data_IF_269571849535
#
_entry.id   IF_269571849535
#
_cell.length_a   1.000
_cell.length_b   1.000
_cell.length_c   1.000
_cell.angle_alpha   90.00
_cell.angle_beta   90.00
_cell.angle_gamma   90.00
#
_symmetry.space_group_name_H-M   'P 1'
#
loop_
_entity.id
_entity.type
_entity.pdbx_description
1 polymer ?
#
# COMPACT_ATOMS: atom_id res chain seq x y z
N UNK A 1 -58.54 3.94 -57.69
CA UNK A 1 -58.13 3.56 -56.76
C UNK A 1 -56.21 3.80 -57.11
N UNK A 2 -56.41 4.75 -55.84
CA UNK A 2 -54.91 5.18 -55.13
C UNK A 2 -54.64 4.60 -53.72
N UNK A 3 -53.44 3.89 -53.67
CA UNK A 3 -53.01 3.17 -52.83
C UNK A 3 -52.32 3.86 -51.85
N UNK A 4 -52.78 3.55 -50.44
CA UNK A 4 -51.82 4.13 -49.08
C UNK A 4 -50.83 3.43 -48.75
N UNK A 5 -50.04 3.57 -48.26
CA UNK A 5 -49.06 3.33 -47.91
C UNK A 5 -48.41 3.25 -46.67
N UNK A 6 -48.57 3.07 -45.84
CA UNK A 6 -48.45 3.34 -44.11
C UNK A 6 -46.57 3.37 -44.32
N UNK A 7 -46.23 4.54 -43.75
CA UNK A 7 -45.29 5.14 -43.02
C UNK A 7 -44.77 4.00 -41.68
N UNK A 8 -43.93 3.07 -41.71
CA UNK A 8 -43.10 2.27 -40.89
C UNK A 8 -42.74 3.61 -40.22
N UNK A 9 -42.74 4.08 -38.81
CA UNK A 9 -41.90 4.88 -37.68
C UNK A 9 -40.84 3.83 -37.53
N UNK A 10 -39.32 3.75 -38.09
CA UNK A 10 -38.52 3.18 -37.29
C UNK A 10 -38.31 4.19 -35.86
N UNK A 11 -38.60 3.10 -35.08
CA UNK A 11 -38.09 3.80 -33.48
C UNK A 11 -36.44 3.48 -33.41
N UNK A 12 -35.62 4.34 -33.69
CA UNK A 12 -34.36 4.75 -33.79
C UNK A 12 -33.82 4.55 -31.90
N UNK A 13 -34.18 3.30 -31.38
CA UNK A 13 -33.04 2.87 -30.21
C UNK A 13 -31.46 3.53 -30.63
N UNK A 14 -31.32 4.68 -29.89
CA UNK A 14 -29.77 5.21 -29.61
C UNK A 14 -29.73 4.56 -28.55
N UNK A 15 -28.73 3.13 -28.99
CA UNK A 15 -27.89 2.67 -27.92
C UNK A 15 -26.78 4.04 -27.02
N UNK A 16 -27.60 4.46 -25.25
CA UNK A 16 -26.70 5.15 -24.31
C UNK A 16 -25.92 3.85 -24.47
N UNK A 17 -24.38 4.43 -24.97
CA UNK A 17 -22.92 3.64 -24.45
C UNK A 17 -22.60 4.49 -23.12
N UNK A 18 -23.70 4.03 -21.97
CA UNK A 18 -22.83 4.31 -20.02
C UNK A 18 -21.13 4.64 -20.65
N UNK A 19 -20.84 5.70 -21.24
CA UNK A 19 -19.46 5.51 -20.58
C UNK A 19 -19.59 5.48 -19.53
N UNK A 20 -17.96 5.15 -18.70
CA UNK A 20 -18.08 4.74 -17.11
C UNK A 20 -17.75 6.22 -17.22
N UNK A 21 -18.64 6.11 -15.53
CA UNK A 21 -18.86 7.88 -15.09
C UNK A 21 -17.55 7.59 -14.09
N UNK A 22 -16.75 8.27 -14.37
CA UNK A 22 -15.12 8.61 -13.05
C UNK A 22 -16.64 9.51 -11.74
N UNK A 23 -16.31 9.43 -10.93
CA UNK A 23 -16.88 10.02 -9.74
C UNK A 23 -16.04 10.83 -9.07
N UNK A 24 -16.31 11.80 -8.79
CA UNK A 24 -15.57 12.54 -8.16
C UNK A 24 -16.15 13.17 -6.78
N UNK A 25 -15.47 13.06 -5.59
CA UNK A 25 -16.08 13.27 -4.27
C UNK A 25 -15.13 14.09 -3.86
N UNK A 26 -15.61 15.12 -3.20
CA UNK A 26 -14.26 15.96 -2.53
C UNK A 26 -14.61 15.53 -1.32
N UNK A 27 -13.67 16.27 -0.43
CA UNK A 27 -13.48 16.26 1.15
C UNK A 27 -13.09 17.75 1.69
N UNK A 28 -13.48 18.66 1.79
CA UNK A 28 -14.05 19.62 2.23
C UNK A 28 -14.10 20.01 3.93
N UNK A 29 -13.19 20.90 4.38
CA UNK A 29 -12.82 20.97 6.23
C UNK A 29 -14.23 22.27 6.16
N UNK A 30 -14.75 22.90 5.72
CA UNK A 30 -15.34 23.34 6.13
C UNK A 30 -17.06 23.38 6.41
N UNK A 31 -17.61 22.22 5.53
CA UNK A 31 -18.81 21.92 4.79
C UNK A 31 -19.64 21.23 5.67
N UNK A 32 -20.51 21.74 6.45
CA UNK A 32 -22.21 20.71 7.41
C UNK A 32 -22.57 20.43 6.46
N UNK A 33 -22.63 19.14 5.89
CA UNK A 33 -23.68 18.36 4.93
C UNK A 33 -24.99 17.84 5.86
N UNK A 34 -26.10 17.89 5.55
CA UNK A 34 -26.93 16.84 5.57
C UNK A 34 -27.13 16.26 3.81
N UNK A 35 -27.37 14.65 3.83
CA UNK A 35 -28.33 14.59 2.79
C UNK A 35 -27.98 14.01 1.52
N UNK A 36 -28.08 13.03 0.75
CA UNK A 36 -28.42 12.57 -0.81
C UNK A 36 -28.09 13.39 -1.75
N UNK A 37 -27.42 13.24 -2.52
CA UNK A 37 -26.94 13.91 -3.72
C UNK A 37 -25.47 14.78 -3.65
N UNK A 38 -25.29 14.95 -2.33
CA UNK A 38 -23.62 16.04 -2.08
C UNK A 38 -22.33 15.33 -2.41
N UNK A 39 -21.67 16.19 -3.23
CA UNK A 39 -20.35 15.28 -3.20
C UNK A 39 -19.34 15.85 -2.56
N UNK A 40 -19.76 16.65 -1.37
CA UNK A 40 -18.32 17.81 -0.82
C UNK A 40 -18.76 17.49 1.08
N UNK A 41 -18.21 16.52 1.07
CA UNK A 41 -17.74 16.18 2.79
C UNK A 41 -17.37 16.92 3.54
N UNK A 42 -17.51 16.86 5.22
CA UNK A 42 -16.33 17.77 5.67
C UNK A 42 -15.00 16.65 6.31
N UNK A 43 -15.66 14.90 6.35
CA UNK A 43 -14.74 14.30 6.66
C UNK A 43 -14.93 13.06 5.81
N UNK A 44 -13.05 12.60 5.50
CA UNK A 44 -13.19 11.49 4.70
C UNK A 44 -14.24 10.44 5.28
N UNK A 45 -14.56 9.78 5.98
CA UNK A 45 -15.13 8.73 6.23
C UNK A 45 -16.55 8.92 6.00
N UNK A 46 -16.86 10.45 6.24
CA UNK A 46 -18.58 10.64 6.02
C UNK A 46 -18.54 10.64 4.80
N UNK A 47 -17.33 10.73 3.66
CA UNK A 47 -17.30 10.57 1.97
C UNK A 47 -17.52 9.03 1.73
N UNK A 48 -17.20 8.34 2.38
CA UNK A 48 -16.98 7.01 2.22
C UNK A 48 -18.50 6.25 2.47
N UNK A 49 -18.98 6.99 3.38
CA UNK A 49 -20.41 6.41 4.53
C UNK A 49 -21.45 6.69 2.98
N UNK A 50 -21.10 7.82 2.49
CA UNK A 50 -22.15 8.42 1.58
C UNK A 50 -21.90 8.51 -0.33
N UNK A 51 -21.02 7.95 -0.36
CA UNK A 51 -20.28 8.14 -1.92
C UNK A 51 -21.25 7.25 -2.89
N UNK A 52 -21.81 7.36 -3.80
CA UNK A 52 -22.41 6.85 -4.81
C UNK A 52 -21.03 5.84 -5.00
N UNK A 53 -21.92 4.36 -5.20
CA UNK A 53 -20.54 3.06 -5.62
C UNK A 53 -21.01 3.38 -6.82
N UNK A 54 -19.77 3.23 -7.87
CA UNK A 54 -19.12 3.37 -8.92
C UNK A 54 -20.24 2.19 -10.08
N UNK A 55 -21.36 2.86 -10.50
CA UNK A 55 -22.43 2.23 -11.32
C UNK A 55 -21.89 0.96 -12.01
N UNK A 56 -23.12 0.09 -12.39
CA UNK A 56 -22.29 -1.55 -12.77
C UNK A 56 -21.94 -1.28 -14.53
N UNK A 57 -21.54 -0.36 -14.91
CA UNK A 57 -21.09 0.19 -16.15
C UNK A 57 -19.70 0.13 -16.01
N UNK A 58 -19.13 -1.38 -17.36
CA UNK A 58 -18.27 -1.55 -17.05
C UNK A 58 -16.98 -0.28 -18.50
N UNK A 59 -15.81 0.19 -18.14
CA UNK A 59 -15.40 1.03 -18.60
C UNK A 59 -14.75 -0.19 -20.49
N UNK A 60 -14.31 0.87 -21.28
CA UNK A 60 -13.89 0.13 -21.99
C UNK A 60 -13.11 -1.26 -22.42
N UNK A 61 -12.25 -1.15 -21.02
CA UNK A 61 -11.35 -2.14 -20.34
C UNK A 61 -12.24 -3.26 -19.86
N UNK A 62 -13.87 -3.25 -19.62
CA UNK A 62 -14.04 -4.24 -18.87
C UNK A 62 -14.10 -3.83 -17.26
N UNK A 63 -13.63 -3.03 -16.72
CA UNK A 63 -13.45 -3.16 -15.53
C UNK A 63 -14.67 -1.88 -14.76
N UNK A 64 -15.07 -1.95 -13.91
CA UNK A 64 -16.20 -1.23 -12.80
C UNK A 64 -15.09 0.07 -13.17
N UNK A 65 -16.44 1.05 -13.11
CA UNK A 65 -16.15 2.62 -13.07
C UNK A 65 -15.10 2.96 -11.59
N UNK A 66 -14.83 4.02 -11.45
CA UNK A 66 -13.48 4.47 -10.45
C UNK A 66 -14.09 5.71 -9.90
N UNK A 67 -14.19 5.73 -8.53
CA UNK A 67 -14.51 6.81 -7.55
C UNK A 67 -12.99 7.50 -7.24
N UNK A 68 -12.97 8.60 -7.30
CA UNK A 68 -11.86 9.74 -6.76
C UNK A 68 -12.71 10.21 -5.35
N UNK A 69 -12.04 10.37 -4.64
CA UNK A 69 -11.78 11.10 -3.07
C UNK A 69 -10.93 12.10 -3.08
N UNK A 70 -10.95 12.99 -3.78
CA UNK A 70 -10.40 14.27 -3.73
C UNK A 70 -10.17 14.77 -2.41
N UNK A 71 -9.29 14.66 -1.89
CA UNK A 71 -9.18 15.32 -0.18
C UNK A 71 -8.19 16.60 -0.01
N UNK A 72 -9.09 17.50 0.41
CA UNK A 72 -8.41 19.38 0.58
C UNK A 72 -7.42 18.98 0.90
N UNK A 73 -6.27 19.81 0.87
CA UNK A 73 -5.13 20.46 2.18
C UNK A 73 -5.38 20.23 3.39
N UNK A 74 -4.90 19.55 4.41
CA UNK A 74 -5.10 19.69 5.83
C UNK A 74 -5.12 18.43 6.85
N UNK A 75 -5.26 18.11 7.78
CA UNK A 75 -5.04 17.42 9.03
C UNK A 75 -6.38 16.73 9.58
N UNK A 76 -6.64 15.46 8.76
CA UNK A 76 -8.15 14.85 9.23
C UNK A 76 -7.46 14.00 10.56
N UNK A 77 -7.96 14.38 11.60
CA UNK A 77 -7.88 13.67 12.50
C UNK A 77 -9.19 12.57 12.92
N UNK A 78 -9.67 11.71 12.22
CA UNK A 78 -10.12 10.75 11.73
C UNK A 78 -9.91 9.24 11.73
N UNK A 79 -10.70 8.23 11.97
CA UNK A 79 -10.45 7.06 11.75
C UNK A 79 -11.12 6.37 10.19
N UNK A 80 -10.75 6.01 9.12
CA UNK A 80 -11.31 5.66 7.92
C UNK A 80 -10.71 4.43 7.70
N UNK A 81 -12.28 3.71 6.90
CA UNK A 81 -12.83 2.39 6.44
C UNK A 81 -13.44 2.25 5.35
N UNK A 82 -12.60 2.01 4.81
CA UNK A 82 -12.93 1.56 2.78
C UNK A 82 -12.97 -0.20 3.06
N UNK A 83 -14.26 -0.35 3.25
CA UNK A 83 -15.18 -1.28 3.15
C UNK A 83 -15.00 -2.19 1.73
N UNK A 84 -15.06 -3.21 2.06
CA UNK A 84 -14.93 -4.67 0.82
C UNK A 84 -15.74 -4.36 -0.30
N UNK A 85 -17.09 -3.44 0.02
CA UNK A 85 -18.49 -3.25 -1.23
C UNK A 85 -17.73 -2.10 -1.89
N UNK A 86 -16.58 -0.86 -0.96
CA UNK A 86 -16.51 -0.12 -1.82
C UNK A 86 -14.94 -0.18 -2.70
N UNK A 87 -15.73 -1.35 -3.81
CA UNK A 87 -14.29 -1.19 -4.75
C UNK A 87 -13.89 -0.11 -5.85
N UNK A 88 -12.39 0.13 -6.44
CA UNK A 88 -11.99 0.77 -7.36
C UNK A 88 -12.63 2.05 -6.48
N UNK A 89 -12.10 2.63 -5.65
CA UNK A 89 -11.70 4.09 -4.89
C UNK A 89 -10.35 4.21 -4.73
N UNK A 90 -10.15 5.62 -5.15
CA UNK A 90 -9.02 6.54 -5.09
C UNK A 90 -9.19 7.65 -4.58
N UNK A 91 -8.06 8.06 -3.34
CA UNK A 91 -7.84 8.75 -2.80
C UNK A 91 -6.49 9.59 -3.09
N UNK A 92 -6.82 10.88 -3.64
CA UNK A 92 -6.19 11.80 -3.79
C UNK A 92 -6.17 13.19 -3.14
N UNK A 93 -4.49 13.63 -2.50
CA UNK A 93 -4.43 14.38 -2.13
C UNK A 93 -4.35 15.47 -2.34
N UNK A 94 -4.96 16.68 -2.77
CA UNK A 94 -4.94 18.23 -3.17
C UNK A 94 -3.91 19.05 -3.16
N UNK A 95 -3.30 18.92 -2.29
CA UNK A 95 -2.03 19.51 -2.09
C UNK A 95 -0.45 19.63 -2.85
N UNK A 96 -0.18 20.40 -2.67
CA UNK A 96 0.99 20.28 -3.52
C UNK A 96 2.37 19.61 -3.27
N UNK A 97 2.47 19.06 -1.69
CA UNK A 97 3.07 17.42 -1.64
C UNK A 97 2.30 16.76 -1.14
N UNK A 98 2.40 15.59 -0.63
CA UNK A 98 2.02 14.68 0.21
C UNK A 98 1.86 14.60 1.62
N UNK A 99 2.25 15.34 2.35
CA UNK A 99 2.35 16.14 3.36
C UNK A 99 0.98 16.99 3.97
N UNK A 100 1.00 18.13 2.87
CA UNK A 100 -0.43 18.93 2.48
C UNK A 100 -1.37 18.21 2.81
N UNK A 101 -1.49 16.86 2.54
CA UNK A 101 -3.12 16.14 3.38
C UNK A 101 -2.37 15.28 4.18
N UNK A 102 -3.21 14.79 5.45
CA UNK A 102 -2.51 14.01 6.18
C UNK A 102 -4.35 13.16 6.89
N UNK A 103 -4.11 12.03 7.22
CA UNK A 103 -4.73 11.23 7.74
C UNK A 103 -4.28 10.61 8.84
N UNK A 104 -4.73 11.39 9.78
CA UNK A 104 -3.91 10.86 11.22
C UNK A 104 -5.25 10.50 12.69
N UNK A 105 -4.23 9.97 13.10
CA UNK A 105 -5.14 8.57 14.80
C UNK A 105 -3.90 8.77 15.52
N UNK A 106 -4.09 8.20 16.58
CA UNK A 106 -3.49 7.92 17.53
C UNK A 106 -3.61 6.39 18.73
N UNK A 107 -4.35 5.87 18.15
CA UNK A 107 -4.46 4.76 19.07
C UNK A 107 -3.54 3.67 19.35
N UNK A 108 -3.13 3.36 20.08
CA UNK A 108 -2.23 1.81 19.91
C UNK A 108 -2.90 0.85 20.50
N UNK A 109 -2.02 -0.41 20.73
CA UNK A 109 -2.67 -1.90 20.83
C UNK A 109 -3.53 -1.51 22.88
N UNK A 110 -2.23 -1.11 23.45
CA UNK A 110 -2.94 -1.17 24.61
C UNK A 110 -4.26 -0.19 25.04
N UNK A 111 -4.53 0.42 24.28
CA UNK A 111 -5.68 1.43 23.83
C UNK A 111 -6.55 0.34 23.36
N UNK A 112 -6.56 0.08 22.16
CA UNK A 112 -7.69 -0.33 21.33
C UNK A 112 -8.03 -2.31 21.75
N UNK A 113 -7.15 -2.35 22.63
CA UNK A 113 -7.19 -4.22 23.24
C UNK A 113 -6.42 -5.09 21.82
N UNK A 114 -5.79 -4.89 21.08
CA UNK A 114 -5.28 -5.53 19.96
C UNK A 114 -4.57 -4.58 18.70
N UNK A 115 -3.49 -4.73 18.40
CA UNK A 115 -3.01 -4.30 17.08
C UNK A 115 -4.03 -3.74 16.23
N UNK A 116 -4.78 -4.96 15.24
CA UNK A 116 -6.03 -4.96 14.12
C UNK A 116 -7.57 -4.32 14.65
N UNK A 117 -6.90 -3.19 15.91
CA UNK A 117 -8.22 -2.19 16.31
C UNK A 117 -7.50 -0.62 15.99
N UNK A 118 -6.10 -0.65 16.09
CA UNK A 118 -5.34 0.50 16.01
C UNK A 118 -5.07 1.30 14.84
N UNK A 119 -5.18 0.47 13.86
CA UNK A 119 -5.68 1.55 12.29
C UNK A 119 -6.09 2.49 11.96
N UNK A 120 -5.43 3.97 11.34
CA UNK A 120 -5.35 5.09 11.27
C UNK A 120 -6.26 5.07 10.12
N UNK A 121 -6.21 4.02 8.97
CA UNK A 121 -6.84 3.86 7.65
C UNK A 121 -7.14 2.12 7.61
N UNK A 122 -8.11 1.73 7.02
CA UNK A 122 -8.60 -0.01 7.09
C UNK A 122 -9.06 -0.13 5.59
N UNK A 123 -8.83 -0.59 4.66
CA UNK A 123 -8.48 -0.83 2.92
C UNK A 123 -8.73 -2.53 3.37
N UNK A 124 -10.64 -2.58 3.08
CA UNK A 124 -10.77 -4.28 2.59
C UNK A 124 -11.25 -3.86 1.09
N UNK A 125 -11.31 -3.12 0.43
CA UNK A 125 -11.55 -3.15 -1.01
C UNK A 125 -10.79 -3.79 -1.97
N UNK A 126 -11.07 -4.28 -2.88
CA UNK A 126 -10.11 -4.17 -4.28
C UNK A 126 -9.72 -3.06 -5.26
N UNK A 127 -9.00 -2.60 -5.75
CA UNK A 127 -8.38 -1.90 -6.43
C UNK A 127 -8.64 -0.05 -6.18
N UNK A 128 -8.06 -0.78 -4.70
CA UNK A 128 -8.20 0.90 -4.14
C UNK A 128 -6.67 1.80 -4.72
N UNK A 129 -7.06 2.85 -4.33
CA UNK A 129 -5.60 3.63 -5.25
C UNK A 129 -5.45 4.99 -4.02
N UNK A 130 -4.25 4.90 -4.13
CA UNK A 130 -3.51 6.29 -3.40
C UNK A 130 -2.59 7.46 -3.91
N UNK A 131 -2.74 8.61 -3.95
CA UNK A 131 -1.61 9.17 -4.60
C UNK A 131 -1.94 11.04 -3.89
N UNK A 132 -0.67 11.18 -3.88
CA UNK A 132 -0.35 12.41 -3.00
C UNK A 132 -0.71 12.88 -1.79
N UNK A 133 -0.63 11.63 -0.34
CA UNK A 133 -1.18 12.13 0.78
C UNK A 133 0.17 11.20 1.59
N UNK A 134 -0.40 11.69 2.85
CA UNK A 134 -0.09 10.86 4.37
C UNK A 134 -1.15 10.03 4.86
N UNK A 135 -0.64 8.95 5.40
CA UNK A 135 -1.58 8.32 6.64
C UNK A 135 -0.23 8.04 7.91
N UNK A 136 -0.54 8.18 8.91
CA UNK A 136 0.12 8.84 9.93
C UNK A 136 -0.41 8.08 11.24
N UNK A 137 0.09 7.31 12.37
CA UNK A 137 -0.26 6.84 13.49
C UNK A 137 0.52 7.64 14.10
N UNK A 138 -0.02 8.46 14.93
CA UNK A 138 1.31 9.40 15.82
C UNK A 138 1.17 8.81 17.40
N UNK A 139 1.34 7.47 18.06
CA UNK A 139 0.81 7.02 19.27
C UNK A 139 2.53 7.31 19.67
N UNK A 140 3.11 7.29 18.95
CA UNK A 140 4.84 7.01 19.70
C UNK A 140 5.20 5.77 19.62
N UNK A 141 6.64 4.94 20.34
CA UNK A 141 6.94 4.30 20.68
C UNK A 141 6.10 3.56 21.62
N UNK A 142 4.95 3.10 21.36
CA UNK A 142 3.92 2.80 22.82
C UNK A 142 3.86 1.45 22.73
N UNK A 143 4.06 0.72 21.82
CA UNK A 143 3.65 -0.54 21.31
C UNK A 143 2.97 -0.29 19.73
N UNK A 144 2.32 -1.42 19.42
CA UNK A 144 1.97 -1.80 17.71
C UNK A 144 0.47 -0.54 17.58
N UNK A 145 1.47 0.50 16.77
CA UNK A 145 0.03 1.10 16.38
C UNK A 145 -0.38 1.36 14.72
N UNK A 146 -0.75 1.15 14.05
CA UNK A 146 -1.08 0.59 12.68
C UNK A 146 -1.63 2.34 11.78
N UNK A 147 -0.52 2.63 11.03
CA UNK A 147 -1.68 3.99 9.99
C UNK A 147 -1.73 3.47 9.29
N UNK A 148 -1.53 2.56 8.60
CA UNK A 148 -2.49 2.09 7.66
C UNK A 148 -2.58 0.10 7.63
N UNK A 149 -3.88 -0.23 7.25
CA UNK A 149 -3.75 -1.81 7.31
C UNK A 149 -4.68 -2.02 5.64
N UNK A 150 -3.71 -2.87 4.96
CA UNK A 150 -4.27 -3.22 3.43
C UNK A 150 -4.52 -4.78 3.27
N UNK A 151 -5.51 -4.52 2.98
CA UNK A 151 -6.22 -6.09 2.58
C UNK A 151 -6.31 -5.75 1.30
N UNK A 152 -5.75 -5.70 0.03
CA UNK A 152 -6.60 -5.27 -1.19
C UNK A 152 -6.24 -5.72 -2.26
N UNK A 153 -6.49 -6.55 -3.20
CA UNK A 153 -5.82 -6.92 -4.38
C UNK A 153 -5.79 -5.89 -5.22
N UNK A 154 -4.98 -5.62 -6.03
CA UNK A 154 -4.49 -4.45 -7.19
C UNK A 154 -4.00 -3.41 -6.19
N UNK A 155 -3.90 -3.20 -5.23
CA UNK A 155 -4.01 -1.69 -4.49
C UNK A 155 -2.80 -1.21 -4.92
N UNK A 156 -2.53 0.38 -5.15
CA UNK A 156 -1.36 1.26 -5.67
C UNK A 156 -1.33 2.35 -4.58
N UNK A 157 -0.15 2.55 -3.72
CA UNK A 157 0.13 3.91 -3.52
C UNK A 157 1.52 4.49 -4.43
N UNK A 158 0.70 5.50 -4.97
CA UNK A 158 1.76 6.77 -5.55
C UNK A 158 2.16 8.06 -4.57
N UNK A 159 3.01 8.41 -4.68
CA UNK A 159 3.89 9.83 -3.67
C UNK A 159 3.38 9.76 -2.37
N UNK A 160 2.88 8.27 -1.85
CA UNK A 160 2.56 8.13 -0.42
C UNK A 160 3.47 8.77 0.71
N UNK A 161 3.09 9.19 1.88
CA UNK A 161 4.10 8.93 2.84
C UNK A 161 3.37 8.25 4.17
N UNK A 162 3.64 7.06 4.98
CA UNK A 162 3.11 6.36 6.18
C UNK A 162 4.29 6.29 7.34
N UNK A 163 3.39 6.43 8.12
CA UNK A 163 4.07 7.23 9.19
C UNK A 163 3.73 6.33 10.27
N UNK A 164 4.77 6.04 11.65
CA UNK A 164 4.28 5.67 12.57
C UNK A 164 5.56 5.11 13.24
N UNK A 165 5.92 4.06 14.43
CA UNK A 165 6.44 3.62 15.15
C UNK A 165 6.45 2.05 14.82
N UNK A 166 6.15 1.27 15.79
CA UNK A 166 5.90 -0.06 15.58
C UNK A 166 4.63 -0.28 14.78
N UNK A 167 4.59 -1.41 13.92
CA UNK A 167 3.74 -1.77 13.20
C UNK A 167 2.78 -0.75 12.21
N UNK A 168 3.82 -0.03 11.34
CA UNK A 168 3.29 1.46 10.86
C UNK A 168 2.45 0.72 9.48
N UNK A 169 2.89 -0.11 8.89
CA UNK A 169 2.12 -0.58 7.65
C UNK A 169 1.63 -1.72 7.72
N UNK A 170 0.79 -2.27 7.60
CA UNK A 170 0.04 -3.55 7.81
C UNK A 170 -0.33 -4.46 6.44
N UNK A 171 0.56 -4.81 5.48
CA UNK A 171 0.08 -4.83 4.37
C UNK A 171 0.00 -7.06 4.38
N UNK A 172 -1.69 -6.94 3.96
CA UNK A 172 -1.54 -8.31 5.10
C UNK A 172 -2.55 -9.10 3.82
N UNK A 173 -3.44 -8.56 2.69
CA UNK A 173 -3.88 -9.57 1.87
C UNK A 173 -3.42 -9.01 0.73
N UNK A 174 -3.74 -9.17 -0.43
CA UNK A 174 -3.65 -9.39 -2.18
C UNK A 174 -2.35 -9.06 -2.33
N UNK A 175 -2.58 -8.63 -3.64
CA UNK A 175 -1.21 -7.62 -4.48
C UNK A 175 -1.25 -5.91 -4.27
N UNK A 176 -0.07 -5.64 -4.17
CA UNK A 176 0.09 -4.06 -3.26
C UNK A 176 1.21 -3.52 -4.36
N UNK A 177 1.03 -2.52 -5.03
CA UNK A 177 2.20 -1.16 -5.52
C UNK A 177 2.57 -0.25 -4.70
N UNK A 178 3.29 -0.16 -4.21
CA UNK A 178 3.93 1.10 -3.57
C UNK A 178 4.96 1.70 -4.53
N UNK A 179 4.59 2.56 -5.05
CA UNK A 179 5.56 3.46 -6.12
C UNK A 179 6.70 5.18 -5.94
N UNK A 180 7.17 5.53 -5.56
CA UNK A 180 7.66 6.79 -5.03
C UNK A 180 7.42 6.96 -3.96
N UNK A 181 6.93 5.98 -3.25
CA UNK A 181 6.66 6.59 -1.37
C UNK A 181 7.74 6.90 -0.19
N UNK A 182 7.36 7.51 0.75
CA UNK A 182 8.02 7.15 2.17
C UNK A 182 7.71 7.05 2.48
N UNK A 183 8.33 5.70 3.77
CA UNK A 183 7.76 4.42 4.68
C UNK A 183 8.05 4.88 5.94
N UNK A 184 8.34 5.22 7.17
CA UNK A 184 9.01 5.28 8.40
C UNK A 184 8.20 4.30 9.67
N UNK A 185 9.35 3.97 10.52
CA UNK A 185 9.17 3.02 11.40
C UNK A 185 10.01 2.90 12.41
N UNK A 186 9.94 1.81 12.99
CA UNK A 186 10.86 1.38 13.75
C UNK A 186 10.99 -0.50 13.95
N UNK A 187 10.19 -0.96 15.01
CA UNK A 187 9.72 -2.23 14.89
C UNK A 187 9.16 -3.11 14.08
N UNK A 188 8.97 -3.66 12.98
CA UNK A 188 8.19 -4.79 12.34
C UNK A 188 7.52 -3.83 11.47
N UNK A 189 7.74 -2.74 10.88
CA UNK A 189 6.99 -1.60 10.22
C UNK A 189 6.43 -1.69 9.33
N UNK A 190 7.18 -2.30 8.51
CA UNK A 190 6.03 -3.25 7.03
C UNK A 190 5.95 -4.66 7.47
N UNK A 191 4.79 -5.08 7.94
CA UNK A 191 4.60 -6.50 8.33
C UNK A 191 3.29 -7.27 7.63
N UNK A 192 2.86 -8.25 7.93
CA UNK A 192 1.83 -9.22 6.93
C UNK A 192 2.19 -9.98 6.03
N UNK A 193 1.07 -10.18 5.63
CA UNK A 193 1.22 -11.15 4.47
C UNK A 193 0.77 -11.12 2.63
N UNK A 194 0.73 -10.00 2.28
CA UNK A 194 0.58 -9.51 0.86
C UNK A 194 1.32 -9.87 0.07
N UNK A 195 1.07 -9.70 -1.18
CA UNK A 195 2.41 -9.83 -2.54
C UNK A 195 2.73 -8.33 -2.79
N UNK A 196 3.20 -7.73 -1.94
CA UNK A 196 3.61 -5.99 -2.36
C UNK A 196 4.96 -6.25 -3.10
N UNK A 197 5.00 -4.83 -3.67
CA UNK A 197 6.45 -4.72 -4.01
C UNK A 197 6.38 -2.72 -3.72
N UNK A 198 7.55 -2.56 -3.15
CA UNK A 198 8.02 -1.04 -3.22
C UNK A 198 8.90 -0.73 -3.94
N UNK A 199 9.04 0.19 -4.88
CA UNK A 199 9.50 0.47 -6.03
C UNK A 199 9.69 2.17 -6.16
N UNK A 200 10.99 2.21 -5.84
CA UNK A 200 11.87 3.69 -5.97
C UNK A 200 10.88 4.55 -4.78
N UNK A 201 10.89 3.48 -3.61
CA UNK A 201 10.64 3.94 -2.01
C UNK A 201 11.83 4.47 -1.26
N UNK A 202 11.46 5.01 -0.63
CA UNK A 202 12.16 5.50 0.50
C UNK A 202 11.35 4.18 2.16
N UNK A 203 12.51 3.65 2.84
CA UNK A 203 12.56 3.05 4.01
C UNK A 203 12.96 3.37 4.95
N UNK A 204 12.63 4.38 5.84
CA UNK A 204 13.25 5.04 6.91
C UNK A 204 13.41 4.74 8.27
N UNK A 205 14.38 3.93 9.07
CA UNK A 205 14.76 3.23 10.69
C UNK A 205 14.54 4.17 11.10
N UNK A 206 13.83 4.33 12.43
CA UNK A 206 13.64 5.80 13.27
C UNK A 206 14.40 5.49 14.62
N UNK A 207 14.55 3.93 14.48
CA UNK A 207 15.47 3.43 15.70
C UNK A 207 15.71 1.76 15.80
N UNK A 208 16.58 1.54 16.85
CA UNK A 208 16.93 0.07 16.36
C UNK A 208 15.61 -0.89 16.02
N UNK A 209 15.71 -1.47 15.55
CA UNK A 209 14.26 -2.07 14.58
C UNK A 209 14.31 -3.31 13.37
N UNK A 210 13.67 -3.32 12.82
CA UNK A 210 13.24 -4.66 11.69
C UNK A 210 12.46 -3.70 10.65
N UNK A 211 12.67 -3.35 9.73
CA UNK A 211 12.10 -3.14 8.63
C UNK A 211 10.94 -3.59 7.83
N UNK A 212 10.83 -5.11 7.95
CA UNK A 212 10.19 -5.91 7.94
C UNK A 212 9.59 -7.32 8.70
N UNK A 213 8.33 -7.70 9.00
CA UNK A 213 8.44 -9.02 9.44
C UNK A 213 7.12 -9.64 8.84
N UNK A 214 7.31 -10.10 7.39
CA UNK A 214 6.32 -10.79 6.49
C UNK A 214 5.87 -12.42 7.88
N UNK A 215 4.82 -12.42 7.51
CA UNK A 215 3.88 -14.15 7.41
C UNK A 215 3.67 -14.98 7.19
N UNK A 216 4.08 -15.03 5.51
CA UNK A 216 3.62 -16.42 4.70
C UNK A 216 3.47 -17.79 5.93
N UNK A 217 3.15 -18.42 5.00
CA UNK A 217 2.93 -19.41 6.19
C UNK A 217 3.55 -20.75 5.26
N UNK A 218 3.08 -20.94 3.91
CA UNK A 218 3.14 -22.02 3.25
C UNK A 218 4.34 -21.89 2.09
N UNK A 219 5.24 -22.62 1.30
CA UNK A 219 5.46 -22.79 -0.03
C UNK A 219 4.67 -22.64 -1.12
N UNK A 220 3.31 -23.10 -0.83
CA UNK A 220 2.67 -22.75 -1.64
C UNK A 220 2.05 -21.14 -2.18
N UNK A 221 1.90 -20.19 -1.10
CA UNK A 221 1.54 -18.88 -1.37
C UNK A 221 2.87 -18.24 -2.26
N UNK A 222 2.02 -17.49 -3.23
CA UNK A 222 2.64 -16.54 -3.93
C UNK A 222 2.84 -15.32 -3.28
N UNK A 223 3.12 -15.00 -1.91
CA UNK A 223 3.20 -13.96 -1.35
C UNK A 223 4.36 -13.35 -0.61
N UNK A 224 4.85 -12.11 -0.25
CA UNK A 224 6.24 -11.63 0.03
C UNK A 224 6.44 -10.43 -0.14
N UNK A 225 7.09 -9.80 -0.15
CA UNK A 225 7.57 -8.17 0.39
C UNK A 225 8.93 -8.42 -0.82
N UNK A 226 9.20 -7.35 -1.69
CA UNK A 226 9.94 -6.61 -2.82
C UNK A 226 10.33 -5.28 -2.59
N UNK A 227 11.64 -5.18 -2.27
CA UNK A 227 12.05 -3.65 -2.14
C UNK A 227 12.59 -3.58 -3.04
N UNK A 228 12.70 -2.58 -4.12
CA UNK A 228 12.96 -2.68 -5.98
C UNK A 228 13.12 -1.24 -5.86
N UNK A 229 14.56 -0.89 -6.09
CA UNK A 229 14.86 0.27 -7.28
C UNK A 229 14.96 1.49 -5.76
N UNK A 230 15.08 1.00 -4.35
CA UNK A 230 14.95 2.13 -3.33
C UNK A 230 15.83 2.27 -2.73
N UNK A 231 16.01 3.06 -1.22
CA UNK A 231 16.88 3.06 -0.66
C UNK A 231 16.27 2.71 0.76
N UNK A 232 17.24 2.40 1.80
CA UNK A 232 17.39 2.60 3.05
C UNK A 232 17.72 3.54 3.76
N UNK A 233 16.97 4.16 4.91
CA UNK A 233 17.89 5.75 5.51
C UNK A 233 17.29 5.01 7.17
N UNK A 234 17.92 6.04 8.22
CA UNK A 234 17.90 5.69 9.49
C UNK A 234 18.44 7.26 10.03
N UNK A 235 17.51 7.27 10.86
CA UNK A 235 18.02 8.40 11.91
C UNK A 235 18.94 7.80 12.91
N UNK A 236 20.84 8.19 12.41
CA UNK A 236 21.62 7.51 12.77
C UNK A 236 21.71 8.14 14.59
N UNK A 237 21.32 9.80 14.87
CA UNK A 237 21.37 9.91 15.99
C UNK A 237 20.54 8.93 17.17
N UNK A 238 19.03 8.66 16.77
CA UNK A 238 18.28 7.65 17.37
C UNK A 238 18.72 6.69 17.68
N UNK A 239 19.33 5.90 16.72
CA UNK A 239 20.24 4.49 16.55
C UNK A 239 21.43 4.81 17.56
N UNK A 240 21.52 5.42 18.27
CA UNK A 240 22.77 5.72 18.94
C UNK A 240 24.10 4.92 18.93
N UNK A 241 24.60 4.37 17.80
CA UNK A 241 25.44 3.31 17.61
C UNK A 241 24.97 1.57 18.02
N UNK A 242 23.48 1.73 17.97
CA UNK A 242 23.09 0.92 17.66
C UNK A 242 22.40 0.50 15.73
N UNK A 243 21.89 -1.09 15.54
CA UNK A 243 21.70 -1.42 14.51
C UNK A 243 20.16 -1.91 14.39
N UNK A 244 19.83 -1.64 13.09
CA UNK A 244 18.30 -2.44 12.87
C UNK A 244 18.86 -3.60 11.75
N UNK A 245 17.52 -4.07 11.01
CA UNK A 245 17.85 -5.59 10.11
C UNK A 245 16.74 -5.20 9.01
N UNK A 246 17.21 -5.26 7.72
CA UNK A 246 16.62 -5.84 6.69
C UNK A 246 14.60 -6.33 7.50
N UNK A 247 15.20 -7.08 8.16
CA UNK A 247 13.75 -8.12 8.33
C UNK A 247 13.92 -9.18 9.35
N UNK A 248 13.16 -10.02 9.63
CA UNK A 248 12.70 -11.15 10.28
C UNK A 248 11.68 -11.90 10.04
N UNK A 249 11.56 -13.06 10.22
CA UNK A 249 10.72 -13.65 9.71
C UNK A 249 9.38 -14.29 11.02
N UNK A 250 8.26 -13.32 10.85
CA UNK A 250 7.24 -13.42 11.48
C UNK A 250 6.76 -14.81 11.47
N UNK A 251 6.49 -15.44 10.45
CA UNK A 251 6.41 -17.31 10.27
C UNK A 251 6.96 -17.84 9.25
N UNK A 252 6.94 -19.20 9.62
CA UNK A 252 7.55 -19.99 8.63
C UNK A 252 7.17 -19.63 7.02
N UNK A 253 8.37 -19.73 6.12
CA UNK A 253 7.89 -19.55 4.95
C UNK A 253 8.27 -17.97 4.09
N UNK A 254 8.54 -16.91 5.51
CA UNK A 254 8.40 -15.71 5.27
C UNK A 254 9.30 -15.47 3.99
N UNK A 255 8.85 -14.30 2.73
CA UNK A 255 9.68 -14.08 1.70
C UNK A 255 10.12 -12.85 2.16
N UNK A 256 11.33 -12.10 1.41
CA UNK A 256 11.13 -10.74 1.87
C UNK A 256 12.42 -10.68 0.71
N UNK A 257 12.87 -10.24 -0.52
CA UNK A 257 13.73 -9.56 -1.08
C UNK A 257 14.04 -7.90 -1.70
N UNK A 258 15.43 -7.99 -1.73
CA UNK A 258 15.71 -6.45 -1.85
C UNK A 258 16.45 -6.63 -3.20
N UNK A 259 16.35 -5.57 -3.83
CA UNK A 259 16.67 -5.80 -5.74
C UNK A 259 17.11 -4.27 -5.38
N UNK A 260 18.21 -3.71 -5.96
CA UNK A 260 18.95 -2.43 -6.63
C UNK A 260 18.45 -1.79 -5.22
N UNK A 261 19.01 -2.31 -4.28
CA UNK A 261 18.39 -0.93 -3.24
C UNK A 261 19.58 -0.11 -2.48
N UNK A 262 19.63 1.01 -2.25
CA UNK A 262 20.91 1.69 -1.14
C UNK A 262 20.53 1.34 0.16
N UNK A 263 22.09 0.89 0.87
CA UNK A 263 21.64 0.40 1.81
C UNK A 263 22.74 1.22 3.05
N UNK A 264 22.38 1.98 4.23
CA UNK A 264 23.26 2.76 4.75
C UNK A 264 24.24 2.09 5.74
N UNK A 265 25.08 2.64 6.27
CA UNK A 265 26.01 1.87 7.12
C UNK A 265 25.50 1.21 8.48
N UNK A 266 24.59 2.00 9.07
CA UNK A 266 23.87 1.36 10.00
C UNK A 266 23.10 0.24 10.02
N UNK A 267 22.82 -0.20 9.09
CA UNK A 267 22.98 -2.02 8.69
C UNK A 267 23.66 -2.52 9.63
N UNK A 268 23.17 -3.47 10.29
CA UNK A 268 23.56 -4.76 11.19
C UNK A 268 24.03 -5.42 9.66
N UNK A 269 25.47 -5.68 9.96
CA UNK A 269 26.35 -6.45 8.74
C UNK A 269 25.66 -8.55 8.01
N UNK A 270 25.31 -8.41 9.38
CA UNK A 270 24.50 -9.72 9.58
C UNK A 270 22.74 -9.50 8.61
N UNK A 271 22.39 -8.35 8.62
CA UNK A 271 21.09 -8.07 7.49
C UNK A 271 19.83 -8.50 8.22
N UNK A 272 19.94 -9.12 8.80
CA UNK A 272 18.85 -10.50 8.93
C UNK A 272 18.56 -10.24 10.39
N UNK A 273 17.59 -10.84 11.24
CA UNK A 273 17.61 -11.94 11.89
C UNK A 273 16.46 -12.70 12.14
N UNK A 274 16.64 -13.90 12.73
CA UNK A 274 16.37 -15.07 12.61
C UNK A 274 14.46 -15.20 13.52
N UNK A 275 14.37 -13.98 14.27
CA UNK A 275 13.14 -13.90 15.07
C UNK A 275 13.28 -14.79 16.22
N UNK A 276 14.28 -15.30 16.45
CA UNK A 276 14.93 -15.80 17.83
C UNK A 276 14.32 -17.66 17.38
N UNK A 277 14.11 -17.99 16.82
CA UNK A 277 13.74 -19.56 16.27
C UNK A 277 14.40 -19.63 14.58
N UNK A 278 15.66 -20.45 15.39
CA UNK A 278 16.12 -21.43 13.88
C UNK A 278 15.85 -21.95 13.26
N UNK A 279 14.54 -22.70 13.58
CA UNK A 279 13.48 -23.10 12.62
C UNK A 279 12.68 -22.52 11.53
N UNK A 280 12.74 -21.70 11.42
CA UNK A 280 12.65 -20.24 10.49
C UNK A 280 13.26 -20.05 9.20
N UNK A 281 14.74 -20.18 9.63
CA UNK A 281 16.00 -20.59 8.41
C UNK A 281 15.83 -21.27 7.78
N UNK A 282 15.27 -22.48 8.15
CA UNK A 282 15.16 -23.48 6.72
C UNK A 282 13.69 -23.45 5.60
N UNK A 283 13.13 -22.88 5.99
CA UNK A 283 12.16 -22.24 5.23
C UNK A 283 11.93 -21.01 4.66
N UNK A 284 12.38 -19.86 5.59
CA UNK A 284 12.43 -18.32 4.92
C UNK A 284 13.41 -17.93 3.74
N UNK A 285 12.97 -17.39 3.12
CA UNK A 285 13.84 -16.77 1.98
C UNK A 285 13.78 -15.32 2.02
N UNK A 286 15.29 -15.23 2.49
CA UNK A 286 15.39 -14.06 2.34
C UNK A 286 16.69 -13.57 1.53
N UNK A 287 16.59 -12.98 0.78
CA UNK A 287 17.00 -12.37 -0.76
C UNK A 287 17.82 -10.83 -0.65
N UNK A 288 18.65 -10.61 -1.53
CA UNK A 288 19.30 -9.70 -1.94
C UNK A 288 19.66 -9.85 -3.08
N UNK A 289 19.55 -8.45 -4.29
CA UNK A 289 20.20 -9.03 -5.56
C UNK A 289 21.08 -7.08 -5.79
N UNK A 290 22.21 -6.92 -6.63
CA UNK A 290 22.55 -5.88 -6.47
C UNK A 290 22.38 -4.53 -5.71
N UNK A 291 22.28 -4.91 -4.62
CA UNK A 291 22.39 -3.82 -3.51
C UNK A 291 23.77 -2.96 -3.36
N UNK A 292 23.34 -1.98 -3.45
CA UNK A 292 24.43 -0.69 -3.09
C UNK A 292 24.48 0.05 -1.92
N UNK A 293 25.27 0.70 -1.79
CA UNK A 293 25.88 2.02 -0.47
C UNK A 293 27.10 0.76 0.61
N UNK A 294 27.24 1.23 2.01
CA UNK A 294 28.28 1.41 2.46
C UNK A 294 27.80 -0.15 3.84
N UNK A 295 25.90 -0.07 3.36
CA UNK A 295 26.02 -1.57 4.55
C UNK A 295 25.49 -2.72 3.58
N UNK A 296 25.69 -2.92 1.87
CA UNK A 296 25.92 -4.15 1.15
C UNK A 296 26.76 -4.65 0.82
N UNK A 297 27.47 -4.90 2.68
CA UNK A 297 28.45 -6.15 2.27
C UNK A 297 27.67 -7.73 2.91
N UNK A 298 27.49 -8.02 1.34
CA UNK A 298 26.51 -9.42 1.49
C UNK A 298 27.68 -10.89 2.02
N UNK A 299 28.85 -10.31 1.52
CA UNK A 299 29.88 -11.61 2.44
C UNK A 299 29.62 -11.73 4.06
N UNK A 300 28.81 -10.51 4.78
CA UNK A 300 28.81 -10.77 6.51
C UNK A 300 27.51 -10.98 6.69
N UNK A 301 26.67 -11.65 5.70
CA UNK A 301 24.95 -12.01 5.95
C UNK A 301 24.92 -12.99 6.51
N UNK A 302 24.11 -13.02 7.28
CA UNK A 302 23.71 -14.66 7.98
C UNK A 302 23.39 -15.51 6.17
N UNK A 303 23.83 -17.01 7.18
CA UNK A 303 24.54 -17.82 6.06
C UNK A 303 23.09 -18.22 5.53
N UNK A 304 21.76 -18.79 6.30
CA UNK A 304 20.34 -19.21 5.56
C UNK A 304 19.92 -17.91 4.54
N UNK A 305 20.44 -16.85 4.44
CA UNK A 305 19.91 -15.46 3.71
C UNK A 305 20.80 -15.64 1.93
N UNK A 306 19.59 -15.62 0.81
CA UNK A 306 20.26 -16.08 -0.30
C UNK A 306 20.66 -14.37 -0.84
N UNK A 307 22.24 -14.74 -1.94
CA UNK A 307 22.18 -13.61 -2.81
C UNK A 307 21.87 -14.46 -4.74
N UNK A 308 20.64 -13.52 -5.01
CA UNK A 308 20.22 -13.95 -6.39
C UNK A 308 21.02 -13.49 -7.71
N UNK A 309 20.81 -14.90 -8.93
CA UNK A 309 21.20 -14.11 -9.77
C UNK A 309 20.45 -13.73 -10.68
N UNK A 310 20.73 -12.94 -11.88
CA UNK A 310 20.30 -11.35 -12.64
C UNK A 310 18.66 -12.01 -13.02
N UNK A 311 18.55 -13.97 -13.23
CA UNK A 311 17.45 -14.16 -13.43
C UNK A 311 16.26 -14.87 -12.83
N UNK A 312 16.77 -14.89 -11.34
CA UNK A 312 16.06 -15.00 -10.34
C UNK A 312 15.31 -13.85 -9.75
N UNK A 313 16.15 -12.61 -9.74
CA UNK A 313 15.91 -11.34 -9.45
C UNK A 313 14.72 -10.54 -10.81
N UNK A 314 14.72 -11.59 -11.73
CA UNK A 314 13.65 -10.77 -12.73
C UNK A 314 12.67 -11.26 -12.28
N UNK A 315 12.53 -12.58 -11.77
CA UNK A 315 11.06 -13.16 -11.42
C UNK A 315 9.84 -11.85 -10.08
N UNK A 316 11.20 -11.55 -9.56
CA UNK A 316 10.61 -10.39 -8.29
C UNK A 316 10.43 -9.03 -8.88
N UNK A 317 10.53 -8.66 -10.18
CA UNK A 317 10.06 -7.10 -10.32
C UNK A 317 8.82 -6.94 -10.83
N UNK A 318 8.15 -6.02 -10.50
CA UNK A 318 6.61 -5.30 -10.66
C UNK A 318 5.84 -6.32 -11.93
N UNK A 319 6.05 -6.21 -12.72
CA UNK A 319 5.41 -6.40 -13.75
C UNK A 319 5.52 -8.42 -13.72
N UNK A 320 6.21 -8.72 -12.98
CA UNK A 320 5.99 -10.44 -13.11
C UNK A 320 5.54 -10.99 -11.84
N UNK A 321 6.23 -10.45 -10.72
CA UNK A 321 5.55 -10.45 -9.46
C UNK A 321 4.08 -10.59 -8.86
N UNK A 322 3.96 -9.18 -9.50
CA UNK A 322 2.56 -8.81 -9.54
C UNK A 322 1.12 -9.20 -10.26
N UNK A 323 1.91 -10.04 -11.64
CA UNK A 323 1.11 -10.23 -12.64
C UNK A 323 -0.03 -10.84 -12.34
N UNK A 324 -0.07 -12.32 -11.90
CA UNK A 324 -1.01 -12.74 -11.43
C UNK A 324 -1.61 -13.80 -12.71
N UNK A 325 -2.78 -14.54 -12.58
CA UNK A 325 -3.21 -15.40 -13.56
C UNK A 325 -3.99 -14.03 -14.82
N UNK A 326 -3.88 -13.07 -13.97
CA UNK A 326 -4.87 -12.13 -14.36
C UNK A 326 -4.18 -10.94 -15.57
N UNK A 327 -2.75 -10.87 -15.71
CA UNK A 327 -1.76 -10.20 -15.98
C UNK A 327 -1.84 -8.92 -15.56
N UNK A 328 -2.19 -8.50 -14.75
CA UNK A 328 -2.42 -7.05 -13.59
C UNK A 328 -0.88 -6.66 -14.34
N UNK A 329 -0.69 -5.52 -14.89
CA UNK A 329 -0.34 -4.35 -15.10
C UNK A 329 0.20 -3.27 -14.13
N UNK A 330 0.78 -3.36 -12.75
CA UNK A 330 0.72 -2.12 -11.84
C UNK A 330 1.40 -0.71 -11.98
N UNK A 331 2.32 -1.17 -12.78
CA UNK A 331 3.49 0.11 -13.81
C UNK A 331 2.35 0.67 -14.82
N UNK A 332 1.69 0.25 -15.63
CA UNK A 332 0.71 0.86 -16.26
C UNK A 332 -0.50 1.21 -15.53
N UNK A 333 -1.05 0.98 -14.53
CA UNK A 333 -2.01 1.74 -13.92
C UNK A 333 -1.74 2.87 -12.91
N UNK A 334 -0.61 2.49 -12.09
CA UNK A 334 0.22 3.84 -11.53
C UNK A 334 0.32 4.73 -12.67
N UNK A 335 0.88 4.97 -13.78
CA UNK A 335 0.91 6.33 -14.58
C UNK A 335 -0.35 6.78 -14.64
N UNK A 336 -1.49 6.28 -14.35
CA UNK A 336 -3.00 7.10 -14.85
C UNK A 336 -3.07 7.42 -13.47
N UNK A 337 -3.00 7.36 -12.42
CA UNK A 337 -2.74 8.23 -11.01
C UNK A 337 -2.26 9.79 -11.26
N UNK A 338 -3.02 11.19 -10.97
CA UNK A 338 -2.86 12.17 -11.16
C UNK A 338 -1.63 12.77 -10.98
#
# INVERSE_FOLDING_TARGET
>A
MRLVLPLLLAASLCPWASLAQDVHVRVAQSVKTGIEGTTEFPTIQMAMDHHPFAGPARGKDGKPGRVYIEIEPGTYHERVIVTQNHSNITFVGMGKNPEDVVISNSLNAKQAGGTFFTETVRVDAPGFEADNLTFENTAGNTGQAVAIAVRSDRAIFKHCRILGHQDTLFADYGRQYYLDTYIEGTVDFIFGNAQAVFDRSELHELSPGFLTAQSRTSADQSTGYVIVNSRVTADDAALAGKHFFLGRPWRPYSRVVYIHTELPVTLAPQGWDNWGKASNEQTAFFAEFGNSGPGANFTARVPWSHQLTSQQANQFLPQNFLSGQDHWDPIAEAKNLP
#
